data_IF_501669120802
#
_entry.id   IF_501669120802
#
_cell.length_a   1.000
_cell.length_b   1.000
_cell.length_c   1.000
_cell.angle_alpha   90.00
_cell.angle_beta   90.00
_cell.angle_gamma   90.00
#
_symmetry.space_group_name_H-M   'P 1'
#
loop_
_entity.id
_entity.type
_entity.pdbx_description
1 polymer ?
#
# COMPACT_ATOMS: atom_id res chain seq x y z
N UNK A 1 -5.29 18.71 43.20
CA UNK A 1 -4.73 19.54 42.57
C UNK A 1 -5.47 19.05 41.32
N UNK A 2 -5.73 19.83 40.05
CA UNK A 2 -6.10 19.07 38.87
C UNK A 2 -4.67 19.15 38.37
N UNK A 3 -5.15 17.81 37.15
CA UNK A 3 -3.90 17.11 36.55
C UNK A 3 -4.23 16.85 34.88
N UNK A 4 -3.32 16.53 34.55
CA UNK A 4 -3.86 15.98 32.93
C UNK A 4 -4.13 14.50 33.00
N UNK A 5 -5.49 13.74 33.04
CA UNK A 5 -5.70 12.95 33.16
C UNK A 5 -4.88 11.53 31.59
N UNK A 6 -5.45 12.29 30.51
CA UNK A 6 -4.96 11.14 29.20
C UNK A 6 -4.97 12.18 28.11
N UNK A 7 -4.04 11.60 26.68
CA UNK A 7 -4.58 12.67 25.45
C UNK A 7 -4.99 11.79 24.71
N UNK A 8 -5.91 11.46 23.80
CA UNK A 8 -6.76 11.61 22.90
C UNK A 8 -6.64 11.81 21.36
N UNK A 9 -6.72 11.02 20.24
CA UNK A 9 -6.63 11.99 19.16
C UNK A 9 -7.78 11.36 18.13
N UNK A 10 -8.49 12.11 17.65
CA UNK A 10 -9.16 12.22 16.60
C UNK A 10 -8.42 11.54 15.16
N UNK A 11 -8.94 11.21 14.02
CA UNK A 11 -8.78 10.88 12.68
C UNK A 11 -7.16 10.17 12.94
N UNK A 12 -6.82 9.90 13.86
CA UNK A 12 -5.68 8.77 13.72
C UNK A 12 -5.81 7.20 14.00
N UNK A 13 -5.25 6.65 14.24
CA UNK A 13 -5.39 4.86 14.86
C UNK A 13 -3.92 4.81 15.44
N UNK A 14 -4.81 5.05 17.16
CA UNK A 14 -3.88 4.42 18.14
C UNK A 14 -2.85 3.04 17.81
N UNK A 15 -1.81 3.25 17.95
CA UNK A 15 -1.08 2.09 18.06
C UNK A 15 0.12 1.84 18.84
N UNK A 16 -0.07 2.71 19.89
CA UNK A 16 0.06 2.28 21.50
C UNK A 16 0.14 3.30 22.25
N UNK A 17 0.35 3.35 23.49
CA UNK A 17 0.11 3.95 24.40
C UNK A 17 0.71 5.71 24.00
N UNK A 18 1.77 6.12 23.39
CA UNK A 18 2.33 6.71 22.34
C UNK A 18 2.49 6.87 21.46
N UNK A 19 2.01 6.52 20.96
CA UNK A 19 1.48 6.46 19.03
C UNK A 19 0.36 6.67 18.83
N UNK A 20 0.59 7.42 17.59
CA UNK A 20 -1.10 7.82 17.22
C UNK A 20 -0.20 7.21 15.29
N UNK A 21 -1.25 6.84 14.53
CA UNK A 21 -0.61 7.12 13.11
C UNK A 21 -1.67 7.57 12.37
N UNK A 22 -1.72 8.17 10.91
CA UNK A 22 -2.80 8.32 10.24
C UNK A 22 -1.97 8.52 8.69
N UNK A 23 -3.06 8.43 7.74
CA UNK A 23 -2.38 9.06 6.12
C UNK A 23 -2.22 10.32 6.19
N UNK A 24 -1.40 10.71 5.31
CA UNK A 24 -2.34 12.05 5.26
C UNK A 24 -2.84 12.49 3.86
N UNK A 25 -3.47 13.79 4.00
CA UNK A 25 -4.43 14.55 3.34
C UNK A 25 -4.09 14.56 2.30
N UNK A 26 -3.94 14.05 0.83
CA UNK A 26 -3.52 14.05 -0.29
C UNK A 26 -4.80 14.88 -1.58
N UNK A 27 -4.52 15.68 -1.63
CA UNK A 27 -5.92 16.62 -2.31
C UNK A 27 -4.82 16.69 -4.12
N UNK A 28 -5.48 16.37 -5.15
CA UNK A 28 -4.64 16.44 -6.23
C UNK A 28 -5.55 15.05 -7.44
N UNK A 29 -5.15 15.11 -8.53
CA UNK A 29 -5.42 14.47 -9.86
C UNK A 29 -5.46 12.91 -9.34
N UNK A 30 -4.52 12.40 -8.63
CA UNK A 30 -4.46 11.06 -8.13
C UNK A 30 -5.22 11.04 -7.01
N UNK A 31 -6.64 11.32 -6.81
CA UNK A 31 -6.99 10.79 -5.56
C UNK A 31 -7.87 9.33 -6.05
N UNK A 32 -7.02 9.04 -5.08
CA UNK A 32 -7.56 7.32 -4.95
C UNK A 32 -8.88 7.53 -3.66
N UNK A 33 -10.04 6.62 -4.66
CA UNK A 33 -11.38 6.86 -3.72
C UNK A 33 -11.16 6.17 -2.80
N UNK A 34 -11.43 7.06 -1.37
CA UNK A 34 -11.95 7.02 -0.30
C UNK A 34 -12.80 7.30 0.20
N UNK A 35 -13.68 6.57 1.23
CA UNK A 35 -15.06 7.32 1.65
C UNK A 35 -14.45 7.96 3.43
N UNK A 36 -13.22 7.56 4.14
CA UNK A 36 -12.68 7.47 5.09
C UNK A 36 -12.90 9.43 5.58
N UNK A 37 -13.11 9.78 6.62
CA UNK A 37 -13.28 11.17 7.13
C UNK A 37 -11.72 11.86 7.24
N UNK A 38 -11.44 12.86 6.36
CA UNK A 38 -10.39 13.42 6.20
C UNK A 38 -10.81 14.39 6.80
N UNK A 39 -9.50 15.36 7.06
CA UNK A 39 -9.35 16.29 7.98
C UNK A 39 -8.51 16.35 9.32
N UNK A 40 -7.43 17.39 9.82
CA UNK A 40 -6.50 17.25 11.13
C UNK A 40 -6.83 15.99 12.05
N UNK A 41 -5.76 16.21 12.49
CA UNK A 41 -5.95 15.12 14.12
C UNK A 41 -6.54 15.98 14.92
N UNK A 42 -7.56 15.95 16.10
CA UNK A 42 -7.13 16.67 16.99
C UNK A 42 -6.69 15.93 18.46
N UNK A 43 -5.67 16.19 19.26
CA UNK A 43 -5.19 15.86 20.25
C UNK A 43 -6.39 16.48 21.57
N UNK A 44 -6.33 15.90 22.31
CA UNK A 44 -7.02 16.72 23.20
C UNK A 44 -7.07 15.88 24.19
N UNK A 45 -6.56 16.78 25.63
CA UNK A 45 -6.59 16.50 27.18
C UNK A 45 -7.91 16.42 27.92
N UNK A 46 -8.19 15.24 28.44
CA UNK A 46 -8.88 14.56 29.25
C UNK A 46 -8.11 15.47 30.55
N UNK A 47 -8.83 16.20 31.92
CA UNK A 47 -8.07 16.74 32.82
C UNK A 47 -9.05 16.26 33.90
N UNK A 48 -8.72 16.08 35.20
CA UNK A 48 -9.17 15.59 36.52
C UNK A 48 -8.78 16.32 37.83
N UNK A 49 -10.43 16.65 38.73
CA UNK A 49 -11.26 15.61 39.03
C UNK A 49 -12.59 16.23 38.01
N UNK A 50 -12.51 17.95 37.40
CA UNK A 50 -13.14 18.24 37.14
C UNK A 50 -13.50 17.88 35.73
N UNK A 51 -12.29 18.19 34.70
CA UNK A 51 -12.62 18.05 33.50
C UNK A 51 -13.33 19.44 32.66
N UNK A 52 -12.65 20.33 33.36
CA UNK A 52 -13.53 21.65 33.18
C UNK A 52 -12.74 22.92 32.08
N UNK A 53 -13.82 23.50 32.11
CA UNK A 53 -12.96 25.34 31.29
C UNK A 53 -11.73 25.64 32.34
N UNK A 54 -12.28 25.73 33.53
CA UNK A 54 -11.33 26.36 34.51
C UNK A 54 -9.94 25.79 34.80
N UNK A 55 -10.29 24.32 34.49
CA UNK A 55 -8.60 23.59 34.38
C UNK A 55 -8.21 23.41 33.24
N UNK A 56 -8.80 23.55 32.14
CA UNK A 56 -8.30 23.61 30.70
C UNK A 56 -7.66 24.52 30.12
N UNK A 57 -8.14 25.90 31.02
CA UNK A 57 -7.31 27.10 30.22
C UNK A 57 -5.80 27.14 31.19
N UNK A 58 -5.49 25.94 31.90
CA UNK A 58 -4.18 25.84 33.07
C UNK A 58 -3.48 24.95 32.39
N UNK A 59 -4.04 24.23 31.22
CA UNK A 59 -2.68 23.22 30.79
C UNK A 59 -1.64 23.91 29.69
N UNK A 60 -0.53 23.85 30.28
CA UNK A 60 0.64 23.87 29.53
C UNK A 60 0.93 23.08 28.15
N UNK A 61 0.73 23.54 27.04
CA UNK A 61 0.92 22.91 25.80
C UNK A 61 2.22 22.97 25.22
N UNK A 62 3.04 21.72 25.00
CA UNK A 62 3.78 21.71 23.88
C UNK A 62 3.00 20.83 22.34
N UNK A 63 3.62 21.34 20.99
CA UNK A 63 3.51 20.92 19.80
C UNK A 63 2.35 21.01 19.58
N UNK A 64 2.08 20.65 18.25
CA UNK A 64 0.24 21.06 17.73
C UNK A 64 -0.11 22.77 17.75
N UNK A 65 -1.33 23.00 16.56
CA UNK A 65 -1.55 24.41 16.68
C UNK A 65 -2.74 24.52 17.70
N UNK A 66 -3.17 25.65 18.66
CA UNK A 66 -4.15 25.85 19.44
C UNK A 66 -5.19 25.80 18.33
N UNK A 67 -6.34 25.36 19.30
CA UNK A 67 -7.87 25.38 18.42
C UNK A 67 -8.77 26.57 19.42
N UNK A 68 -9.41 27.26 18.52
CA UNK A 68 -9.89 28.31 18.82
C UNK A 68 -10.84 28.05 19.80
N UNK A 69 -11.01 29.00 21.19
CA UNK A 69 -12.29 28.34 22.14
C UNK A 69 -11.93 27.02 22.55
N UNK A 70 -11.06 26.36 22.41
CA UNK A 70 -11.12 24.76 23.11
C UNK A 70 -9.60 25.06 23.67
N UNK A 71 -9.70 25.01 24.58
CA UNK A 71 -8.60 25.29 25.26
C UNK A 71 -7.54 23.99 25.92
N UNK A 72 -8.63 22.86 26.06
CA UNK A 72 -8.06 21.40 26.06
C UNK A 72 -7.81 20.84 25.02
N UNK A 73 -7.56 21.44 23.47
CA UNK A 73 -7.27 20.74 22.21
C UNK A 73 -5.91 21.43 21.49
N UNK A 74 -5.19 20.54 20.61
CA UNK A 74 -4.28 20.79 19.82
C UNK A 74 -5.21 20.12 18.32
N UNK A 75 -4.47 20.81 17.10
CA UNK A 75 -4.39 20.65 16.05
C UNK A 75 -2.87 19.46 15.56
N UNK A 76 -3.19 18.93 15.09
CA UNK A 76 -1.86 18.67 14.11
C UNK A 76 -1.79 18.10 12.73
N UNK A 77 -1.83 18.67 11.85
CA UNK A 77 -2.06 19.35 10.73
C UNK A 77 -1.40 17.89 10.07
N UNK A 78 -2.00 17.16 8.88
CA UNK A 78 -1.76 16.04 7.46
C UNK A 78 -1.13 16.19 6.71
N UNK A 79 -0.75 17.36 6.22
CA UNK A 79 -0.71 17.78 4.99
C UNK A 79 0.97 16.96 4.46
N UNK A 80 1.29 17.09 4.96
CA UNK A 80 3.00 15.94 4.73
C UNK A 80 3.25 15.07 5.94
N UNK A 81 4.24 14.09 5.43
CA UNK A 81 4.74 12.53 6.26
C UNK A 81 5.21 13.96 7.15
N UNK A 82 4.92 13.10 8.29
CA UNK A 82 5.99 13.77 9.77
C UNK A 82 5.49 12.81 11.05
N UNK A 83 6.51 13.38 12.01
CA UNK A 83 5.73 13.24 13.39
C UNK A 83 5.88 14.42 13.99
N UNK A 84 4.46 14.85 14.72
CA UNK A 84 4.37 15.90 15.91
C UNK A 84 4.18 15.07 17.21
N UNK A 85 5.39 15.47 18.07
CA UNK A 85 5.06 15.54 19.41
C UNK A 85 3.95 16.03 19.77
N UNK A 86 3.01 16.00 20.57
CA UNK A 86 2.06 16.89 21.83
C UNK A 86 2.22 16.33 23.02
N UNK A 87 2.49 17.69 23.57
CA UNK A 87 2.55 17.32 24.82
C UNK A 87 1.44 18.45 26.25
N UNK A 88 1.34 17.64 27.17
CA UNK A 88 0.16 18.44 28.32
C UNK A 88 0.82 18.02 29.33
N UNK A 89 0.57 19.46 30.06
CA UNK A 89 1.39 19.38 31.39
C UNK A 89 0.46 20.23 32.69
N UNK A 90 -0.14 20.06 33.41
CA UNK A 90 -0.87 20.34 34.32
C UNK A 90 -0.86 19.89 35.69
N UNK A 91 -0.44 21.10 36.80
CA UNK A 91 -0.50 19.92 38.34
C UNK A 91 0.99 19.59 38.50
N UNK A 92 1.68 19.70 38.02
CA UNK A 92 2.99 18.61 38.00
C UNK A 92 2.78 17.14 37.30
N UNK A 93 1.90 17.19 36.66
CA UNK A 93 1.82 15.93 35.89
C UNK A 93 1.70 16.00 34.45
N UNK A 94 2.47 15.24 33.45
CA UNK A 94 2.71 15.31 32.24
C UNK A 94 2.34 14.27 31.81
N UNK A 95 2.05 14.63 30.03
CA UNK A 95 1.48 13.41 29.18
C UNK A 95 2.24 13.73 28.11
N UNK A 96 2.66 12.96 27.02
CA UNK A 96 3.15 13.28 25.78
C UNK A 96 2.49 11.67 24.94
N UNK A 97 2.03 12.32 23.73
CA UNK A 97 2.51 11.51 22.56
C UNK A 97 2.82 12.04 21.31
N UNK A 98 2.90 11.23 20.45
CA UNK A 98 3.26 11.71 18.80
C UNK A 98 2.06 10.89 18.33
N UNK A 99 1.91 11.84 16.97
CA UNK A 99 0.91 11.35 15.84
C UNK A 99 1.85 11.81 14.46
N UNK A 100 2.08 10.89 14.23
CA UNK A 100 2.39 10.01 12.61
C UNK A 100 2.00 10.39 11.35
N UNK A 101 1.82 11.03 10.74
CA UNK A 101 1.23 11.70 9.19
C UNK A 101 2.13 10.45 8.66
N UNK A 102 1.45 9.80 7.62
CA UNK A 102 1.89 8.71 6.92
C UNK A 102 2.00 9.10 5.36
N UNK A 103 3.06 8.95 4.54
CA UNK A 103 2.98 8.27 2.81
C UNK A 103 3.76 7.24 2.32
N UNK A 104 3.37 6.80 1.77
CA UNK A 104 4.51 5.55 0.76
C UNK A 104 4.61 6.37 -0.67
N UNK A 105 6.50 5.97 -0.81
CA UNK A 105 6.50 5.92 -2.38
C UNK A 105 6.58 4.75 -2.88
N UNK A 106 5.72 4.35 -3.85
CA UNK A 106 5.80 2.76 -4.37
C UNK A 106 6.11 2.58 -5.55
N UNK A 107 7.83 1.90 -5.45
CA UNK A 107 8.10 1.90 -6.59
C UNK A 107 7.85 -0.48 -6.79
N UNK A 108 7.52 -0.27 -8.23
CA UNK A 108 7.52 -1.53 -9.32
C UNK A 108 9.25 -2.37 -9.56
N UNK A 109 9.34 -3.28 -8.71
CA UNK A 109 10.27 -3.73 -9.60
C UNK A 109 10.28 -4.49 -10.45
N UNK A 110 10.36 -3.90 -11.62
CA UNK A 110 10.04 -5.73 -12.96
C UNK A 110 11.43 -5.89 -13.46
N UNK A 111 12.55 -5.87 -13.09
CA UNK A 111 13.99 -6.32 -13.41
C UNK A 111 15.28 -6.53 -11.88
N UNK A 112 15.69 -7.46 -11.90
CA UNK A 112 17.27 -7.50 -11.04
C UNK A 112 16.42 -8.32 -9.82
N UNK A 113 17.48 -8.35 -9.21
CA UNK A 113 17.13 -9.64 -7.62
C UNK A 113 15.77 -8.76 -6.63
N UNK A 114 15.25 -9.89 -6.58
CA UNK A 114 14.29 -9.78 -5.43
C UNK A 114 14.82 -9.44 -3.82
N UNK A 115 14.05 -8.41 -3.75
CA UNK A 115 14.55 -7.85 -1.94
C UNK A 115 14.44 -8.75 -1.16
N UNK A 116 15.44 -9.04 -0.64
CA UNK A 116 15.42 -10.25 0.24
C UNK A 116 14.16 -10.84 1.53
N UNK A 117 13.70 -9.03 2.11
CA UNK A 117 12.26 -9.34 2.90
C UNK A 117 11.14 -9.58 2.16
N UNK A 118 11.14 -9.47 1.03
CA UNK A 118 9.67 -9.54 0.02
C UNK A 118 9.68 -11.37 0.36
N UNK A 119 8.38 -12.14 0.30
CA UNK A 119 8.25 -12.94 0.08
C UNK A 119 8.90 -13.59 -1.47
N UNK A 120 9.25 -14.98 -1.50
CA UNK A 120 9.67 -15.72 -2.30
C UNK A 120 8.21 -16.45 -3.17
N UNK A 121 8.33 -16.15 -4.68
CA UNK A 121 7.51 -16.69 -5.42
C UNK A 121 7.03 -17.83 -5.41
N UNK A 122 7.94 -18.66 -4.95
CA UNK A 122 7.84 -20.05 -4.48
C UNK A 122 6.54 -20.69 -3.45
N UNK A 123 6.48 -19.84 -2.73
CA UNK A 123 5.42 -19.61 -1.87
C UNK A 123 4.18 -19.78 -2.54
N UNK A 124 4.04 -19.75 -3.90
CA UNK A 124 2.73 -19.04 -4.51
C UNK A 124 2.61 -19.53 -5.78
N UNK A 125 3.39 -20.44 -6.19
CA UNK A 125 3.78 -20.53 -7.78
C UNK A 125 4.48 -22.04 -7.73
N UNK A 126 4.02 -22.97 -8.79
CA UNK A 126 4.97 -23.69 -8.86
C UNK A 126 6.06 -23.53 -10.00
N UNK A 127 6.08 -22.91 -10.67
CA UNK A 127 7.06 -22.69 -11.72
C UNK A 127 7.44 -21.24 -12.33
N UNK A 128 8.31 -20.63 -11.18
CA UNK A 128 9.38 -19.53 -11.07
C UNK A 128 10.48 -19.53 -12.42
N UNK A 129 11.06 -17.82 -12.70
CA UNK A 129 11.83 -17.92 -12.97
C UNK A 129 13.17 -17.41 -12.47
N UNK A 130 13.14 -18.19 -11.24
CA UNK A 130 13.83 -18.58 -10.27
C UNK A 130 13.80 -16.78 -9.23
N UNK A 131 14.81 -16.22 -8.56
CA UNK A 131 14.76 -15.12 -7.48
C UNK A 131 14.62 -13.84 -8.06
N UNK A 132 14.61 -12.92 -9.42
CA UNK A 132 14.89 -12.07 -9.79
C UNK A 132 13.69 -11.71 -10.72
N UNK A 133 13.39 -10.29 -10.33
CA UNK A 133 11.93 -9.92 -11.08
C UNK A 133 12.49 -9.90 -12.67
N UNK A 134 11.23 -9.72 -13.48
CA UNK A 134 11.73 -9.72 -15.49
C UNK A 134 10.14 -10.69 -15.60
N UNK A 135 10.82 -10.75 -17.37
CA UNK A 135 10.04 -11.43 -18.13
C UNK A 135 10.97 -13.10 -18.39
N UNK A 136 10.09 -13.93 -18.30
CA UNK A 136 10.92 -15.17 -18.09
C UNK A 136 10.07 -16.32 -19.25
N UNK A 137 10.86 -17.33 -19.63
CA UNK A 137 10.24 -17.92 -20.30
C UNK A 137 10.48 -19.91 -19.15
N UNK A 138 9.43 -20.21 -18.74
CA UNK A 138 9.58 -21.37 -17.61
C UNK A 138 9.10 -22.49 -18.54
N UNK A 139 9.71 -23.84 -18.74
CA UNK A 139 9.12 -24.59 -19.03
C UNK A 139 8.11 -25.67 -18.33
N UNK A 140 6.99 -26.36 -18.55
CA UNK A 140 6.17 -27.09 -18.00
C UNK A 140 6.17 -28.28 -18.32
N UNK A 141 7.00 -29.20 -17.82
CA UNK A 141 7.05 -30.67 -18.00
C UNK A 141 5.61 -31.54 -19.11
N UNK A 142 4.47 -30.67 -19.17
CA UNK A 142 3.09 -31.24 -19.67
C UNK A 142 2.64 -30.55 -20.66
N UNK A 143 2.81 -29.20 -20.20
CA UNK A 143 2.12 -27.97 -21.26
C UNK A 143 3.13 -26.98 -22.33
N UNK A 144 4.63 -26.85 -22.54
CA UNK A 144 5.34 -26.36 -23.26
C UNK A 144 6.28 -25.04 -22.09
N UNK A 145 6.05 -24.35 -23.11
CA UNK A 145 6.67 -22.71 -22.58
C UNK A 145 5.54 -21.63 -22.22
N UNK A 146 5.69 -21.96 -20.97
CA UNK A 146 4.88 -20.48 -20.04
C UNK A 146 5.50 -19.06 -19.98
N UNK A 147 5.36 -18.29 -20.39
CA UNK A 147 5.26 -16.89 -20.09
C UNK A 147 5.31 -16.19 -18.58
N UNK A 148 6.15 -15.97 -17.92
CA UNK A 148 5.75 -15.45 -16.61
C UNK A 148 6.41 -13.53 -16.59
N UNK A 149 5.83 -13.36 -15.47
CA UNK A 149 6.49 -11.76 -15.37
C UNK A 149 6.46 -12.19 -13.53
N UNK A 150 7.46 -11.76 -12.97
CA UNK A 150 7.49 -11.54 -11.67
C UNK A 150 8.83 -10.06 -11.38
N UNK A 151 7.35 -9.92 -10.38
CA UNK A 151 7.54 -8.02 -10.09
C UNK A 151 7.58 -8.24 -8.44
N UNK A 152 7.61 -7.42 -8.26
CA UNK A 152 7.80 -6.81 -6.21
C UNK A 152 7.58 -5.07 -6.63
N UNK A 153 6.28 -5.06 -6.06
CA UNK A 153 5.68 -3.57 -5.22
C UNK A 153 6.19 -3.99 -3.68
N UNK A 154 7.38 -2.21 -3.89
CA UNK A 154 8.23 -2.13 -2.89
C UNK A 154 7.47 -0.97 -2.19
N UNK A 155 6.79 -0.21 -1.26
CA UNK A 155 6.53 0.62 -0.37
C UNK A 155 7.56 1.34 0.41
N UNK A 156 7.90 2.34 -0.05
CA UNK A 156 9.00 2.71 1.42
C UNK A 156 7.99 4.06 1.87
N UNK A 157 7.67 3.66 3.07
CA UNK A 157 6.94 4.51 4.10
C UNK A 157 7.81 6.15 5.04
N UNK A 158 6.93 6.84 4.76
CA UNK A 158 7.50 8.30 5.28
C UNK A 158 6.47 8.44 6.49
N UNK A 159 7.11 9.59 7.76
CA UNK A 159 8.48 9.54 7.99
C UNK A 159 9.24 8.44 8.28
N UNK A 160 10.72 8.69 8.30
CA UNK A 160 11.55 7.50 8.47
C UNK A 160 11.38 6.75 9.93
N UNK A 161 11.28 5.66 10.17
CA UNK A 161 11.09 5.09 11.57
C UNK A 161 9.96 4.81 12.25
N UNK A 162 8.85 5.04 11.58
CA UNK A 162 7.41 4.50 11.46
C UNK A 162 7.06 3.20 11.41
N UNK A 163 7.66 2.62 11.03
CA UNK A 163 7.71 1.17 10.43
C UNK A 163 8.15 0.59 11.79
N UNK A 164 9.22 0.97 12.29
CA UNK A 164 9.66 0.29 14.02
C UNK A 164 8.01 0.28 14.70
N UNK A 165 7.94 2.09 14.98
CA UNK A 165 6.74 1.66 15.36
C UNK A 165 5.27 0.78 15.40
N UNK A 166 5.18 1.05 14.16
CA UNK A 166 4.00 -0.02 13.50
C UNK A 166 4.83 -1.74 14.07
N UNK A 167 5.51 -2.17 13.92
CA UNK A 167 5.99 -3.09 14.17
C UNK A 167 6.17 -3.59 15.70
N UNK A 168 6.64 -2.81 16.40
CA UNK A 168 6.71 -2.29 17.65
C UNK A 168 5.43 -2.71 18.41
N UNK A 169 4.78 -2.19 17.58
CA UNK A 169 2.95 -2.71 18.30
C UNK A 169 2.45 -3.35 17.90
N UNK A 170 2.75 -4.25 17.27
CA UNK A 170 2.08 -5.30 16.56
C UNK A 170 0.80 -5.02 15.35
N UNK A 171 0.69 -3.77 14.94
CA UNK A 171 0.19 -3.38 14.24
C UNK A 171 0.32 -2.97 12.34
N UNK A 172 0.88 -3.98 12.27
CA UNK A 172 1.25 -4.51 10.84
C UNK A 172 -0.13 -4.70 9.64
N UNK A 173 -1.01 -5.18 10.44
CA UNK A 173 -2.63 -5.51 10.01
C UNK A 173 -3.26 -4.31 9.74
N UNK A 174 -3.38 -3.12 9.99
CA UNK A 174 -3.70 -2.06 9.68
C UNK A 174 -3.07 -1.44 8.56
N UNK A 175 -1.87 -2.20 7.82
CA UNK A 175 -1.27 -1.82 6.28
C UNK A 175 -2.02 -2.73 5.26
N UNK A 176 -2.42 -2.63 4.31
CA UNK A 176 -2.80 -3.02 3.16
C UNK A 176 -1.50 -2.42 2.10
N UNK A 177 -1.57 -3.65 1.05
CA UNK A 177 -1.58 -3.49 -0.37
C UNK A 177 -2.64 -3.74 -1.07
N UNK A 178 -3.04 -2.96 -1.88
CA UNK A 178 -4.10 -2.94 -3.24
C UNK A 178 -3.59 -3.20 -4.38
N UNK A 179 -4.37 -3.96 -5.06
CA UNK A 179 -3.95 -3.89 -6.91
C UNK A 179 -5.54 -3.75 -7.57
N UNK A 180 -5.65 -3.43 -8.58
CA UNK A 180 -6.48 -3.48 -9.56
C UNK A 180 -5.60 -3.80 -11.48
N UNK A 181 -6.56 -4.29 -11.93
CA UNK A 181 -5.60 -4.70 -13.22
C UNK A 181 -6.89 -4.19 -14.45
N UNK A 182 -6.85 -4.34 -15.24
CA UNK A 182 -7.42 -3.74 -16.40
C UNK A 182 -6.70 -4.49 -17.68
N UNK A 183 -7.47 -5.48 -18.28
CA UNK A 183 -6.73 -6.38 -19.56
C UNK A 183 -7.48 -6.52 -20.50
N UNK A 184 -6.95 -7.09 -21.38
CA UNK A 184 -7.31 -8.12 -23.30
C UNK A 184 -6.48 -9.09 -23.23
N UNK A 185 -7.30 -10.56 -23.02
CA UNK A 185 -6.66 -11.50 -23.71
C UNK A 185 -7.37 -12.22 -24.44
N UNK A 186 -6.27 -12.59 -25.63
CA UNK A 186 -7.23 -13.31 -26.58
C UNK A 186 -6.22 -14.89 -26.77
N UNK A 187 -7.37 -15.78 -27.29
CA UNK A 187 -7.09 -17.03 -27.70
C UNK A 187 -7.50 -17.04 -29.11
N UNK A 188 -7.02 -17.69 -30.62
CA UNK A 188 -7.00 -18.15 -31.14
C UNK A 188 -7.51 -17.20 -32.36
N UNK A 189 -6.75 -15.94 -31.95
CA UNK A 189 -7.16 -14.57 -32.40
C UNK A 189 -8.25 -13.78 -31.97
N UNK A 190 -8.89 -14.61 -31.10
CA UNK A 190 -10.50 -14.17 -31.03
C UNK A 190 -10.63 -13.52 -29.23
N UNK A 191 -11.33 -12.54 -28.89
CA UNK A 191 -11.16 -12.27 -27.69
C UNK A 191 -11.50 -13.58 -26.63
N UNK A 192 -11.28 -13.35 -25.63
CA UNK A 192 -11.18 -14.59 -24.74
C UNK A 192 -12.38 -14.39 -23.39
N UNK A 193 -13.22 -14.79 -23.43
CA UNK A 193 -13.95 -14.63 -22.36
C UNK A 193 -13.82 -15.40 -20.80
N UNK A 194 -13.25 -14.63 -19.65
CA UNK A 194 -13.13 -14.83 -18.89
C UNK A 194 -13.20 -13.93 -17.65
N UNK A 195 -13.25 -13.98 -16.32
CA UNK A 195 -13.52 -12.97 -15.64
C UNK A 195 -12.95 -11.93 -15.41
N UNK A 196 -11.75 -11.70 -16.04
CA UNK A 196 -10.20 -10.94 -16.06
C UNK A 196 -10.22 -10.56 -17.32
N UNK A 197 -11.12 -10.85 -18.47
CA UNK A 197 -10.56 -10.78 -19.71
C UNK A 197 -11.28 -9.47 -20.08
N UNK A 198 -10.63 -8.42 -20.72
CA UNK A 198 -11.53 -7.08 -21.42
C UNK A 198 -12.64 -6.48 -20.66
N UNK A 199 -11.52 -6.32 -19.59
CA UNK A 199 -12.36 -5.81 -18.13
C UNK A 199 -11.28 -4.35 -17.98
N UNK A 200 -12.66 -3.31 -17.76
CA UNK A 200 -12.00 -2.20 -17.14
C UNK A 200 -11.17 -2.59 -15.74
N UNK A 201 -10.76 -1.35 -14.85
CA UNK A 201 -9.79 -1.34 -13.43
C UNK A 201 -11.16 -2.02 -12.59
N UNK A 202 -10.58 -3.39 -12.54
CA UNK A 202 -11.70 -4.39 -11.74
C UNK A 202 -10.33 -4.54 -10.09
N UNK A 203 -11.03 -4.72 -9.72
CA UNK A 203 -9.93 -5.45 -8.10
C UNK A 203 -8.91 -7.07 -8.52
N UNK A 204 -7.76 -6.89 -8.38
CA UNK A 204 -6.73 -7.75 -8.81
C UNK A 204 -5.93 -8.39 -7.08
N UNK A 205 -7.49 -8.83 -5.94
CA UNK A 205 -6.52 -8.66 -4.97
C UNK A 205 -5.42 -10.11 -4.87
N UNK A 206 -4.56 -10.15 -4.69
CA UNK A 206 -3.27 -10.87 -4.64
C UNK A 206 -3.82 -11.29 -3.64
N UNK A 207 -2.53 -12.90 -3.86
CA UNK A 207 -2.36 -13.88 -2.91
C UNK A 207 -1.76 -13.57 -1.36
N UNK A 208 -2.64 -13.37 -0.33
CA UNK A 208 -1.94 -12.83 0.88
C UNK A 208 -1.06 -13.09 1.68
N UNK A 209 -0.70 -14.74 1.12
CA UNK A 209 0.61 -15.41 1.01
C UNK A 209 1.93 -14.51 1.04
N UNK A 210 1.95 -13.81 -0.40
CA UNK A 210 3.18 -13.12 -1.16
C UNK A 210 3.27 -11.69 -0.65
N UNK A 211 2.50 -11.49 0.36
CA UNK A 211 2.25 -9.88 1.33
C UNK A 211 3.45 -9.88 2.44
N UNK A 212 4.50 -8.84 2.52
CA UNK A 212 4.79 -8.78 3.67
C UNK A 212 4.85 -6.93 3.93
N UNK A 213 3.61 -7.52 4.93
CA UNK A 213 3.08 -5.77 5.34
C UNK A 213 3.87 -5.11 6.92
N UNK A 214 4.60 -6.41 7.35
CA UNK A 214 5.14 -6.15 8.56
C UNK A 214 6.37 -5.03 8.27
N UNK A 215 6.82 -3.74 7.94
CA UNK A 215 7.25 -2.65 7.45
C UNK A 215 9.36 -2.88 8.07
N UNK A 216 8.93 -3.52 9.50
CA UNK A 216 10.07 -3.36 9.96
C UNK A 216 10.85 -1.89 10.07
N UNK A 217 12.23 -2.12 10.43
CA UNK A 217 13.14 -1.30 10.27
C UNK A 217 13.75 -0.71 9.12
N UNK A 218 13.01 -1.03 8.62
CA UNK A 218 13.50 -0.59 6.81
C UNK A 218 12.51 0.70 6.59
N UNK A 219 11.46 0.67 6.89
CA UNK A 219 9.71 1.19 6.78
C UNK A 219 9.36 0.86 5.27
N UNK A 220 10.10 -0.92 5.48
CA UNK A 220 9.44 -1.17 3.65
C UNK A 220 8.54 -1.69 3.67
N UNK A 221 7.76 -1.97 2.89
CA UNK A 221 6.41 -3.27 2.24
C UNK A 221 6.69 -3.90 1.26
N UNK A 222 6.34 -4.98 1.16
CA UNK A 222 6.30 -5.45 -0.09
C UNK A 222 5.69 -6.20 -0.46
N UNK A 223 4.82 -6.23 -1.75
CA UNK A 223 4.04 -7.63 -2.18
C UNK A 223 5.26 -7.93 -3.90
N UNK A 224 4.60 -9.04 -3.68
CA UNK A 224 5.01 -10.02 -4.75
C UNK A 224 4.73 -10.82 -5.45
N UNK A 225 4.46 -10.48 -6.99
CA UNK A 225 3.59 -11.14 -7.90
C UNK A 225 4.06 -12.03 -8.86
N UNK A 226 3.40 -12.21 -9.75
CA UNK A 226 3.82 -13.29 -10.84
C UNK A 226 2.79 -13.92 -11.92
N UNK A 227 2.09 -12.61 -12.46
CA UNK A 227 0.96 -12.74 -13.82
C UNK A 227 1.55 -14.14 -14.46
N UNK A 228 1.02 -14.83 -15.42
CA UNK A 228 1.65 -15.99 -16.37
C UNK A 228 0.22 -16.12 -16.98
N UNK A 229 1.21 -16.14 -18.34
CA UNK A 229 0.08 -16.55 -19.64
C UNK A 229 0.96 -18.55 -19.59
N UNK A 230 -0.21 -19.32 -18.95
CA UNK A 230 0.08 -20.36 -18.96
C UNK A 230 -0.09 -21.21 -20.69
N UNK A 231 0.22 -22.32 -20.75
CA UNK A 231 0.29 -23.01 -21.63
C UNK A 231 -0.65 -23.59 -22.14
N UNK A 232 -1.37 -23.51 -23.47
CA UNK A 232 -3.02 -23.91 -23.71
C UNK A 232 -3.22 -25.05 -24.84
N UNK A 233 -2.19 -25.87 -24.93
CA UNK A 233 -2.46 -27.31 -26.07
C UNK A 233 -1.64 -26.54 -27.54
N UNK A 234 -2.62 -27.19 -28.68
CA UNK A 234 -2.42 -26.47 -29.82
C UNK A 234 -2.95 -25.22 -30.43
N UNK A 235 -3.63 -24.00 -29.31
CA UNK A 235 -4.08 -22.43 -29.61
C UNK A 235 -2.90 -21.86 -29.82
N UNK A 236 -3.10 -20.16 -30.20
CA UNK A 236 -2.40 -19.37 -30.21
C UNK A 236 -3.10 -18.70 -28.64
N UNK A 237 -2.33 -17.59 -28.09
CA UNK A 237 -2.97 -17.03 -26.74
C UNK A 237 -2.04 -15.84 -26.62
N UNK A 238 -2.71 -14.57 -25.94
CA UNK A 238 -2.49 -13.55 -25.51
C UNK A 238 -2.92 -12.81 -24.59
N UNK A 239 -1.81 -12.41 -23.82
CA UNK A 239 -2.62 -11.06 -22.47
C UNK A 239 -1.71 -9.79 -22.42
N UNK A 240 -2.59 -9.10 -22.20
CA UNK A 240 -1.92 -7.30 -21.98
C UNK A 240 -3.08 -6.80 -20.99
N UNK A 241 -1.94 -7.04 -19.85
CA UNK A 241 -2.53 -6.32 -18.68
C UNK A 241 -1.59 -5.61 -17.99
N UNK A 242 -2.25 -4.37 -17.77
CA UNK A 242 -2.11 -2.88 -17.05
C UNK A 242 -2.45 -3.50 -15.18
N UNK A 243 -1.61 -2.64 -14.52
CA UNK A 243 -2.03 -2.93 -13.41
C UNK A 243 -1.66 -2.02 -13.01
N UNK A 244 -2.60 -1.47 -11.36
CA UNK A 244 -2.32 -0.40 -10.39
C UNK A 244 -2.66 -0.98 -8.96
N UNK A 245 -1.01 -0.41 -8.51
CA UNK A 245 -0.82 -0.54 -6.73
C UNK A 245 -1.08 0.65 -5.70
N UNK A 246 -1.56 0.14 -5.18
CA UNK A 246 -1.45 1.38 -3.68
C UNK A 246 -1.34 0.56 -1.82
N UNK A 247 -1.12 1.23 -1.28
CA UNK A 247 -0.92 0.98 0.36
C UNK A 247 -2.06 1.83 0.93
N UNK A 248 -2.85 1.28 2.01
CA UNK A 248 -3.47 1.42 2.87
C UNK A 248 -3.21 1.50 4.17
N UNK A 249 -3.22 2.57 4.76
CA UNK A 249 -3.57 2.54 5.87
C UNK A 249 -4.65 2.18 7.26
N UNK A 250 -5.01 1.76 7.57
CA UNK A 250 -6.66 1.41 8.16
C UNK A 250 -7.42 1.97 7.19
N UNK A 251 -7.46 1.10 5.86
CA UNK A 251 -8.55 1.52 5.09
C UNK A 251 -8.36 2.65 4.15
N UNK A 252 -7.56 3.56 4.92
CA UNK A 252 -6.95 4.97 4.12
C UNK A 252 -6.16 4.86 3.05
N UNK A 253 -6.49 4.84 1.52
CA UNK A 253 -4.84 5.13 0.81
C UNK A 253 -3.96 6.53 1.35
N UNK A 254 -2.82 5.91 1.55
CA UNK A 254 -1.31 6.65 2.10
C UNK A 254 -0.18 6.12 1.03
N UNK A 255 -0.66 6.32 -0.34
CA UNK A 255 0.39 6.45 -2.01
C UNK A 255 -0.29 6.83 -2.89
N UNK A 256 0.36 7.09 -3.82
CA UNK A 256 0.00 7.25 -5.40
C UNK A 256 0.02 5.64 -5.59
N UNK A 257 -0.70 5.55 -6.98
CA UNK A 257 -0.59 4.52 -7.48
C UNK A 257 0.94 4.34 -8.08
N UNK A 258 1.41 2.77 -7.81
CA UNK A 258 2.25 2.12 -8.85
C UNK A 258 2.21 1.98 -10.21
N UNK A 259 2.18 2.03 -11.09
CA UNK A 259 1.75 1.23 -12.45
C UNK A 259 3.17 0.37 -12.95
N UNK A 260 2.25 -0.63 -13.35
CA UNK A 260 3.26 -1.75 -14.45
C UNK A 260 2.04 -2.44 -14.93
N UNK A 261 2.67 -3.09 -15.81
CA UNK A 261 2.55 -3.81 -16.86
C UNK A 261 3.11 -4.85 -17.40
N UNK A 262 2.31 -5.81 -17.64
CA UNK A 262 2.99 -7.14 -18.31
C UNK A 262 1.84 -7.92 -19.68
N UNK A 263 2.80 -8.10 -21.01
CA UNK A 263 2.35 -8.89 -22.01
C UNK A 263 2.75 -9.91 -22.20
N UNK A 264 2.16 -11.03 -23.06
CA UNK A 264 2.71 -11.99 -22.59
C UNK A 264 2.12 -12.67 -24.30
N UNK A 265 2.58 -13.65 -25.75
CA UNK A 265 2.03 -14.10 -26.87
C UNK A 265 2.71 -15.70 -26.57
N UNK A 266 2.16 -16.58 -26.79
CA UNK A 266 1.97 -17.75 -27.30
C UNK A 266 1.55 -18.53 -28.44
N UNK A 267 2.54 -19.14 -29.02
CA UNK A 267 1.81 -19.53 -30.87
C UNK A 267 2.83 -21.04 -31.41
N UNK A 268 2.07 -21.88 -31.49
CA UNK A 268 2.58 -23.15 -31.51
C UNK A 268 3.59 -23.46 -30.71
N UNK A 269 3.17 -24.30 -29.11
CA UNK A 269 4.09 -24.37 -27.79
C UNK A 269 5.24 -23.14 -27.36
N UNK A 270 4.89 -21.97 -28.24
CA UNK A 270 6.80 -21.52 -28.03
C UNK A 270 6.02 -20.31 -27.26
N UNK A 271 6.70 -19.28 -27.03
CA UNK A 271 6.72 -17.97 -26.46
C UNK A 271 6.85 -17.08 -27.45
N UNK A 272 6.36 -16.67 -27.87
CA UNK A 272 6.73 -15.47 -29.11
C UNK A 272 6.96 -13.56 -28.36
N UNK A 273 6.04 -13.55 -27.39
CA UNK A 273 6.18 -12.70 -26.80
C UNK A 273 6.28 -12.59 -25.62
N UNK A 274 7.20 -11.64 -24.79
CA UNK A 274 7.16 -11.70 -23.15
C UNK A 274 7.79 -10.27 -22.61
N UNK A 275 6.70 -9.46 -22.14
CA UNK A 275 7.36 -8.00 -22.17
C UNK A 275 6.43 -7.86 -20.48
N UNK A 276 7.16 -6.98 -19.09
CA UNK A 276 7.49 -6.59 -18.32
C UNK A 276 8.05 -5.64 -18.00
N UNK A 277 6.86 -4.45 -17.81
CA UNK A 277 7.72 -3.29 -17.20
C UNK A 277 6.81 -2.44 -16.29
N UNK A 278 7.25 -0.66 -16.12
CA UNK A 278 6.74 0.10 -15.35
C UNK A 278 5.38 1.21 -15.90
N UNK A 279 4.46 1.78 -15.88
CA UNK A 279 3.31 2.17 -16.33
C UNK A 279 2.68 1.08 -17.12
N UNK A 280 1.78 2.06 -17.94
CA UNK A 280 0.89 1.16 -18.72
C UNK A 280 0.68 1.43 -19.72
N UNK A 281 0.55 -0.12 -20.55
CA UNK A 281 0.43 -0.09 -22.37
C UNK A 281 -0.79 0.58 -22.69
N UNK A 282 -0.79 0.48 -24.16
CA UNK A 282 -2.03 0.76 -24.93
C UNK A 282 -2.91 -1.11 -24.82
N UNK A 283 -3.79 -0.60 -24.48
CA UNK A 283 -4.71 -2.29 -24.79
C UNK A 283 -5.02 -2.52 -26.36
N UNK A 284 -4.75 -3.70 -26.75
CA UNK A 284 -5.07 -3.73 -28.32
C UNK A 284 -6.86 -4.32 -27.93
N UNK A 285 -7.26 -3.62 -29.38
CA UNK A 285 -8.51 -3.86 -29.78
C UNK A 285 -8.90 -5.41 -30.58
N UNK A 286 -7.48 -5.98 -31.13
CA UNK A 286 -7.63 -7.33 -31.97
C UNK A 286 -6.27 -7.64 -31.25
N UNK A 287 -6.72 -9.18 -32.19
CA UNK A 287 -5.12 -9.94 -31.40
C UNK A 287 -4.20 -9.51 -32.74
N UNK A 288 -2.93 -9.45 -31.90
CA UNK A 288 -1.71 -9.44 -33.17
C UNK A 288 -1.38 -10.75 -34.04
N UNK A 289 -1.48 -11.52 -33.16
CA UNK A 289 -0.99 -12.95 -33.85
C UNK A 289 -2.15 -13.43 -34.50
N UNK A 290 -2.37 -13.07 -36.44
CA UNK A 290 -3.55 -13.78 -36.83
C UNK A 290 -1.66 -14.92 -37.54
#
# INVERSE_FOLDING_TARGET
>A
MATVAKLTVSNASQVDSANWVTAVDVFGPQLIPSSAERGDCVVEATTSPENSPAEWARIAWTGGDPVVGRPNRRLVRRMLPGRTGVGATLGGASRRIDVWAIWATIVVQTAGKRPERAKSWSAGTPFTGGESCGAFVVGSFSMGENARGQVVAVAQLAPSGVGRVISAAGKADLLAFRRQVTARDFVDGAPFASKKSFIDWAPDDSLPALLTLDPGPDDRLYDTDGPDLPAGGSRTSETYNNFRQWVEWAGVPCSNYGYWYFRARWKAQKVTLKDLGTGSIALPSNAESR
#
